data_IF_701766814583
#
_entry.id   IF_701766814583
#
_cell.length_a   1.000
_cell.length_b   1.000
_cell.length_c   1.000
_cell.angle_alpha   90.00
_cell.angle_beta   90.00
_cell.angle_gamma   90.00
#
_symmetry.space_group_name_H-M   'P 1'
#
loop_
_entity.id
_entity.type
_entity.pdbx_description
1 polymer ?
#
# COMPACT_ATOMS: atom_id res chain seq x y z
N UNK A 1 -4.66 -1.84 22.43
CA UNK A 1 -3.38 -1.99 22.70
C UNK A 1 -3.03 -2.61 21.73
N UNK A 2 -1.93 -1.54 20.27
CA UNK A 2 -1.15 -2.52 19.17
C UNK A 2 -0.03 -2.86 18.88
N UNK A 3 -0.01 -4.45 18.91
CA UNK A 3 1.51 -4.98 18.83
C UNK A 3 1.95 -4.32 17.54
N UNK A 4 3.14 -3.39 17.46
CA UNK A 4 4.34 -3.16 16.82
C UNK A 4 5.30 -3.83 16.73
N UNK A 5 5.64 -4.35 15.76
CA UNK A 5 6.98 -5.29 15.77
C UNK A 5 7.78 -5.11 14.59
N UNK A 6 9.15 -4.30 15.55
CA UNK A 6 10.15 -3.14 14.79
C UNK A 6 11.39 -4.76 14.58
N UNK A 7 11.97 -4.92 12.99
CA UNK A 7 12.86 -5.69 12.48
C UNK A 7 14.04 -4.45 12.49
N UNK A 8 15.25 -4.65 13.41
CA UNK A 8 16.25 -3.78 13.04
C UNK A 8 17.56 -4.59 12.49
N UNK A 9 18.43 -3.90 12.05
CA UNK A 9 19.43 -4.26 11.61
C UNK A 9 20.49 -4.81 12.59
N UNK A 10 21.10 -6.16 12.47
CA UNK A 10 21.84 -6.90 13.47
C UNK A 10 23.29 -5.95 13.81
N UNK A 11 23.60 -5.20 13.11
CA UNK A 11 25.08 -4.51 12.58
C UNK A 11 25.13 -3.22 13.28
N UNK A 12 23.90 -2.53 12.67
CA UNK A 12 23.60 -1.05 12.65
C UNK A 12 22.33 -0.39 13.73
N UNK A 13 21.21 -1.54 13.91
CA UNK A 13 20.35 -1.23 14.91
C UNK A 13 19.55 -0.26 13.72
N UNK A 14 19.59 -0.11 13.07
CA UNK A 14 18.58 0.98 12.06
C UNK A 14 17.36 -0.19 11.76
N UNK A 15 16.73 0.48 11.87
CA UNK A 15 14.91 0.35 11.36
C UNK A 15 14.82 -0.27 9.47
N UNK A 16 14.31 -2.16 9.46
CA UNK A 16 14.54 -2.05 8.09
C UNK A 16 13.19 -2.79 7.89
N UNK A 17 12.44 -3.31 8.97
CA UNK A 17 10.93 -3.59 8.16
C UNK A 17 10.00 -3.32 9.62
N UNK A 18 8.71 -3.01 9.64
CA UNK A 18 8.06 -2.23 10.47
C UNK A 18 6.86 -3.09 10.20
N UNK A 19 6.12 -3.66 11.21
CA UNK A 19 4.96 -4.98 11.27
C UNK A 19 3.84 -4.05 12.46
N UNK A 20 3.09 -3.82 11.94
CA UNK A 20 1.29 -3.12 12.66
C UNK A 20 0.99 -4.38 12.56
N UNK A 21 0.61 -5.21 14.06
CA UNK A 21 -0.61 -6.19 14.89
C UNK A 21 0.17 -7.53 14.24
N UNK A 22 1.56 -7.57 13.46
CA UNK A 22 1.50 -9.00 13.04
C UNK A 22 1.39 -9.36 11.94
N UNK A 23 0.75 -8.11 11.14
CA UNK A 23 -0.26 -8.31 9.87
C UNK A 23 0.59 -8.04 8.64
N UNK A 24 1.38 -8.58 8.75
CA UNK A 24 2.86 -8.61 7.30
C UNK A 24 2.26 -9.51 6.62
N UNK A 25 2.09 -9.36 5.29
CA UNK A 25 1.71 -9.94 4.50
C UNK A 25 2.68 -11.31 4.07
N UNK A 26 3.77 -10.94 4.42
CA UNK A 26 5.09 -11.88 4.26
C UNK A 26 5.59 -11.99 3.01
N UNK A 27 5.11 -10.62 1.97
CA UNK A 27 5.52 -11.31 0.96
C UNK A 27 6.61 -10.30 0.49
N UNK A 28 7.95 -10.28 -0.24
CA UNK A 28 9.08 -10.01 -0.32
C UNK A 28 10.41 -10.99 0.05
N UNK A 29 11.04 -10.01 -0.73
CA UNK A 29 12.64 -10.64 -0.72
C UNK A 29 12.70 -11.33 1.00
N UNK A 30 13.66 -12.43 1.32
CA UNK A 30 14.50 -12.62 2.49
C UNK A 30 15.19 -12.34 2.99
N UNK A 31 16.03 -11.49 1.73
CA UNK A 31 17.57 -11.08 2.07
C UNK A 31 17.55 -9.25 1.89
N UNK A 32 17.73 -8.37 2.06
CA UNK A 32 17.51 -7.58 2.03
C UNK A 32 18.80 -6.58 2.22
N UNK A 33 19.23 -5.75 1.76
CA UNK A 33 20.58 -4.44 2.53
C UNK A 33 20.16 -3.36 3.44
N UNK A 34 20.93 -3.32 4.41
CA UNK A 34 20.35 -2.00 5.28
C UNK A 34 20.65 -1.20 4.58
N UNK A 35 19.99 -0.11 4.47
CA UNK A 35 20.21 1.56 3.92
C UNK A 35 21.53 2.27 4.54
N UNK A 36 21.21 1.94 6.10
CA UNK A 36 22.51 2.89 6.85
C UNK A 36 23.92 2.16 6.40
N UNK A 37 23.92 0.80 6.57
CA UNK A 37 25.47 0.09 6.96
C UNK A 37 25.66 -0.39 5.17
N UNK A 38 24.52 -0.49 4.88
CA UNK A 38 24.66 -1.56 3.30
C UNK A 38 24.79 -3.21 3.76
N UNK A 39 24.75 -4.02 4.55
CA UNK A 39 25.14 -4.76 4.89
C UNK A 39 23.52 -5.63 4.98
N UNK A 40 23.55 -7.11 4.33
CA UNK A 40 22.65 -7.68 4.14
C UNK A 40 22.01 -8.45 5.10
N UNK A 41 20.79 -8.44 5.35
CA UNK A 41 19.74 -8.65 6.88
C UNK A 41 19.26 -9.75 6.13
N UNK A 42 19.11 -10.75 6.77
CA UNK A 42 17.79 -11.72 6.57
C UNK A 42 16.66 -10.97 7.06
N UNK A 43 15.16 -10.81 6.50
CA UNK A 43 13.80 -10.32 6.52
C UNK A 43 13.04 -12.02 6.93
N UNK A 44 12.04 -12.06 7.37
CA UNK A 44 10.96 -13.25 7.45
C UNK A 44 10.18 -13.30 5.81
N UNK A 45 10.65 -12.58 5.07
CA UNK A 45 9.66 -12.08 4.31
C UNK A 45 10.00 -13.20 2.86
N UNK A 46 9.22 -13.99 2.62
CA UNK A 46 9.37 -15.09 1.60
C UNK A 46 8.92 -14.49 0.15
N UNK A 47 9.24 -14.91 -1.14
CA UNK A 47 8.75 -14.79 -2.23
C UNK A 47 7.90 -15.98 -2.63
N UNK A 48 6.75 -15.59 -3.39
CA UNK A 48 5.47 -16.10 -3.55
C UNK A 48 5.81 -18.03 -4.14
N UNK A 49 6.81 -17.92 -4.74
CA UNK A 49 7.15 -19.11 -5.02
C UNK A 49 7.66 -20.42 -3.52
N UNK A 50 8.45 -19.31 -2.57
CA UNK A 50 8.63 -20.39 -1.51
C UNK A 50 7.67 -20.22 0.13
N UNK A 51 6.64 -19.28 -0.42
CA UNK A 51 5.57 -19.40 0.41
C UNK A 51 4.66 -20.86 0.54
N UNK A 52 4.59 -21.53 2.14
CA UNK A 52 3.46 -22.43 1.96
C UNK A 52 1.75 -21.99 1.87
N UNK A 53 1.41 -23.48 1.31
CA UNK A 53 -0.53 -22.78 1.13
C UNK A 53 -0.79 -21.67 1.94
N UNK A 54 -0.78 -22.39 3.28
CA UNK A 54 -1.34 -21.96 4.41
C UNK A 54 -0.75 -20.03 4.44
N UNK A 55 0.73 -19.35 4.37
CA UNK A 55 1.11 -18.33 3.76
C UNK A 55 0.06 -17.40 2.87
N UNK A 56 0.01 -17.93 1.72
CA UNK A 56 -0.34 -17.64 0.53
C UNK A 56 -2.33 -17.32 0.86
N UNK A 57 -2.64 -18.37 1.34
CA UNK A 57 -4.03 -18.30 1.93
C UNK A 57 -4.17 -16.57 2.84
N UNK A 58 -3.85 -16.53 4.14
CA UNK A 58 -3.11 -15.58 4.88
C UNK A 58 -2.57 -14.12 4.22
N UNK A 59 -1.91 -14.03 2.94
CA UNK A 59 -1.84 -13.02 1.97
C UNK A 59 -2.71 -13.00 1.20
N UNK A 60 -3.64 -13.59 0.62
CA UNK A 60 -4.81 -13.52 -0.11
C UNK A 60 -5.81 -12.96 1.00
N UNK A 61 -6.33 -13.54 1.71
CA UNK A 61 -6.99 -12.77 3.02
C UNK A 61 -6.85 -11.56 3.53
N UNK A 62 -5.59 -11.04 3.96
CA UNK A 62 -5.03 -9.35 4.23
C UNK A 62 -5.08 -8.72 2.87
N UNK A 63 -5.03 -9.23 2.06
CA UNK A 63 -5.05 -8.30 0.71
C UNK A 63 -6.19 -8.52 0.20
N UNK A 64 -7.42 -9.00 0.39
CA UNK A 64 -9.19 -8.36 0.45
C UNK A 64 -9.21 -7.47 1.05
N UNK A 65 -8.92 -7.88 2.76
CA UNK A 65 -9.02 -6.52 3.68
C UNK A 65 -8.54 -5.30 2.96
N UNK A 66 -7.36 -5.40 2.88
CA UNK A 66 -6.47 -3.80 2.36
C UNK A 66 -7.53 -3.91 0.97
N UNK A 67 -7.93 -3.99 0.06
CA UNK A 67 -8.86 -3.78 -1.06
C UNK A 67 -10.52 -3.50 -0.48
N UNK A 68 -10.97 -4.15 0.61
CA UNK A 68 -12.14 -3.40 1.27
C UNK A 68 -12.00 -2.40 1.87
N UNK A 69 -11.45 -1.96 2.68
CA UNK A 69 -10.99 -0.81 3.30
C UNK A 69 -10.24 0.62 2.17
N UNK A 70 -9.51 0.09 1.20
CA UNK A 70 -9.52 1.01 0.51
C UNK A 70 -10.50 1.24 -0.11
N UNK A 71 -11.26 0.70 -0.70
CA UNK A 71 -12.54 0.53 -1.78
C UNK A 71 -13.20 1.66 -0.69
N UNK A 72 -13.48 1.01 0.51
CA UNK A 72 -14.47 1.74 1.33
C UNK A 72 -14.00 3.72 1.44
N UNK A 73 -12.63 3.30 1.61
CA UNK A 73 -11.92 4.89 1.68
C UNK A 73 -12.29 5.87 0.70
N UNK A 74 -12.19 5.05 -0.63
CA UNK A 74 -12.15 5.90 -1.85
C UNK A 74 -13.66 6.34 -2.06
N UNK A 75 -14.81 5.55 -1.74
CA UNK A 75 -15.87 6.09 -2.04
C UNK A 75 -16.64 7.20 -0.98
N UNK A 76 -15.99 6.87 0.07
CA UNK A 76 -16.08 7.96 1.21
C UNK A 76 -15.44 9.39 0.84
N UNK A 77 -14.24 9.41 0.48
CA UNK A 77 -13.52 10.33 0.01
C UNK A 77 -13.98 11.21 -1.80
N UNK A 78 -14.78 10.48 -2.82
CA UNK A 78 -14.97 10.53 -3.85
C UNK A 78 -16.49 11.15 -3.25
N UNK A 79 -17.39 11.03 -2.66
CA UNK A 79 -18.95 10.84 -2.02
C UNK A 79 -18.48 12.71 -1.54
N UNK A 80 -17.49 12.66 -0.37
CA UNK A 80 -17.09 14.03 0.08
C UNK A 80 -16.89 14.83 -1.00
N UNK A 81 -15.64 14.54 -1.61
CA UNK A 81 -15.37 15.40 -2.87
C UNK A 81 -16.57 16.08 -3.72
N UNK A 82 -17.53 15.21 -4.06
CA UNK A 82 -18.50 15.51 -5.24
C UNK A 82 -19.43 16.72 -3.97
N UNK A 83 -19.93 16.12 -2.73
CA UNK A 83 -20.74 16.88 -1.77
C UNK A 83 -20.22 18.41 -1.58
N UNK A 84 -19.04 18.58 -1.74
CA UNK A 84 -18.10 19.62 -1.36
C UNK A 84 -18.57 20.91 -2.65
N UNK A 85 -18.04 20.12 -3.55
CA UNK A 85 -18.19 21.00 -4.89
C UNK A 85 -20.02 21.23 -5.21
N UNK A 86 -20.70 20.44 -5.32
CA UNK A 86 -22.03 20.89 -5.29
C UNK A 86 -22.69 21.24 -4.30
N UNK A 87 -22.46 21.63 -2.56
CA UNK A 87 -23.40 21.95 -1.83
C UNK A 87 -22.36 23.15 -0.97
N UNK A 88 -21.18 22.80 -1.29
CA UNK A 88 -20.21 23.86 0.27
C UNK A 88 -20.16 22.72 1.15
N UNK A 89 -19.39 23.96 2.39
CA UNK A 89 -19.29 23.26 3.73
C UNK A 89 -20.11 22.83 4.30
N UNK A 90 -21.81 23.46 4.24
CA UNK A 90 -22.60 23.63 4.85
C UNK A 90 -23.08 22.03 5.22
N UNK A 91 -23.39 20.92 4.69
CA UNK A 91 -23.89 19.94 4.99
C UNK A 91 -22.59 18.83 6.06
N UNK A 92 -23.21 18.54 7.30
CA UNK A 92 -22.14 17.30 8.07
C UNK A 92 -21.87 16.30 6.86
N UNK A 93 -20.54 16.07 7.43
CA UNK A 93 -20.01 14.68 7.39
C UNK A 93 -20.88 13.56 7.19
N UNK A 94 -21.62 13.55 6.51
CA UNK A 94 -22.28 11.88 6.38
C UNK A 94 -22.19 11.06 5.48
N UNK A 95 -21.85 10.07 5.13
CA UNK A 95 -21.60 9.05 4.04
C UNK A 95 -22.48 8.46 4.28
N UNK A 96 -22.99 9.10 3.00
CA UNK A 96 -24.58 7.87 2.39
C UNK A 96 -23.98 7.06 1.01
N UNK A 97 -24.26 5.57 2.00
CA UNK A 97 -23.97 4.35 0.60
C UNK A 97 -24.60 3.96 0.00
N UNK A 98 -26.15 4.90 -0.52
CA UNK A 98 -26.99 4.57 -0.96
C UNK A 98 -26.68 5.58 -2.73
N UNK A 99 -25.32 6.43 -2.35
CA UNK A 99 -25.58 7.75 -3.28
C UNK A 99 -24.75 7.16 -4.31
N UNK A 100 -24.80 7.22 -5.62
CA UNK A 100 -24.12 6.63 -6.89
C UNK A 100 -22.68 7.04 -6.95
N UNK A 101 -22.10 8.48 -6.51
CA UNK A 101 -21.07 8.69 -6.11
C UNK A 101 -20.02 7.94 -5.44
N UNK A 102 -20.46 7.14 -4.33
CA UNK A 102 -20.06 6.93 -2.84
C UNK A 102 -19.58 5.28 -3.72
N UNK A 103 -20.36 4.91 -4.45
CA UNK A 103 -20.20 3.44 -5.20
C UNK A 103 -18.85 3.70 -6.28
N UNK A 104 -18.96 4.79 -7.06
CA UNK A 104 -18.20 5.16 -8.09
C UNK A 104 -15.92 5.13 -7.47
N UNK A 105 -16.89 6.24 -6.49
CA UNK A 105 -15.54 5.78 -5.46
C UNK A 105 -14.82 4.64 -4.98
N UNK A 106 -15.69 3.66 -4.95
CA UNK A 106 -15.79 2.51 -4.06
C UNK A 106 -14.99 1.66 -5.04
N UNK A 107 -15.14 1.44 -6.47
CA UNK A 107 -15.42 0.44 -7.33
C UNK A 107 -13.64 0.77 -7.38
N UNK A 108 -13.73 2.39 -7.92
CA UNK A 108 -12.15 3.15 -8.36
C UNK A 108 -11.04 2.57 -7.16
N UNK A 109 -11.47 2.14 -5.90
CA UNK A 109 -10.56 2.17 -4.97
C UNK A 109 -10.46 0.64 -4.93
N UNK A 110 -11.43 0.14 -4.91
CA UNK A 110 -11.31 -1.50 -5.34
C UNK A 110 -10.01 -1.87 -6.56
N UNK A 111 -10.43 -1.22 -7.57
CA UNK A 111 -9.60 -1.46 -9.06
C UNK A 111 -7.85 -1.47 -8.54
N UNK A 112 -7.58 -0.17 -8.00
CA UNK A 112 -6.57 0.48 -7.87
C UNK A 112 -6.28 -0.21 -6.77
N UNK A 113 -6.49 -0.41 -5.81
CA UNK A 113 -5.59 -1.09 -4.76
C UNK A 113 -5.88 -2.92 -5.40
N UNK A 114 -6.73 -3.35 -5.45
CA UNK A 114 -6.41 -4.35 -6.19
C UNK A 114 -5.39 -4.83 -7.28
N UNK A 115 -4.81 -3.58 -8.11
CA UNK A 115 -4.13 -3.53 -9.16
C UNK A 115 -2.65 -3.69 -8.47
N UNK A 116 -2.38 -2.87 -7.39
CA UNK A 116 -1.21 -3.13 -6.34
C UNK A 116 -0.90 -4.25 -5.93
N UNK A 117 -1.87 -5.24 -5.19
CA UNK A 117 -1.43 -6.05 -4.62
C UNK A 117 -1.25 -7.35 -5.75
N UNK A 118 -1.95 -7.21 -6.81
CA UNK A 118 -1.79 -8.41 -8.09
C UNK A 118 0.00 -7.85 -8.85
N UNK A 119 -0.04 -6.52 -8.54
CA UNK A 119 1.57 -6.28 -8.63
C UNK A 119 2.64 -6.43 -7.74
N UNK A 120 2.27 -7.04 -7.02
CA UNK A 120 3.37 -7.14 -5.92
C UNK A 120 3.06 -8.86 -6.22
N UNK A 121 2.63 -8.96 -6.39
CA UNK A 121 2.40 -10.97 -6.65
C UNK A 121 3.34 -10.55 -7.96
N UNK A 122 3.04 -9.88 -8.79
CA UNK A 122 3.88 -10.12 -10.38
C UNK A 122 5.43 -9.81 -10.06
N UNK A 123 5.56 -8.83 -9.31
CA UNK A 123 7.13 -8.23 -8.99
C UNK A 123 7.68 -9.84 -8.16
N UNK A 124 6.73 -10.35 -7.23
CA UNK A 124 7.70 -11.48 -6.44
C UNK A 124 7.99 -12.37 -7.27
N UNK A 125 7.19 -12.69 -8.12
CA UNK A 125 6.92 -13.67 -9.39
C UNK A 125 8.57 -13.16 -10.08
N UNK A 126 8.88 -12.23 -10.74
CA UNK A 126 9.59 -11.86 -11.33
C UNK A 126 11.19 -12.04 -10.88
N UNK A 127 11.22 -11.71 -9.74
CA UNK A 127 12.54 -11.47 -8.97
C UNK A 127 12.60 -13.13 -8.99
N UNK A 128 12.19 -13.92 -8.66
CA UNK A 128 12.42 -15.50 -8.80
C UNK A 128 12.63 -16.17 -9.77
N UNK A 129 11.91 -15.28 -11.06
CA UNK A 129 13.05 -15.91 -12.33
C UNK A 129 14.02 -15.26 -12.19
N UNK A 130 14.57 -13.97 -12.69
CA UNK A 130 15.70 -13.23 -12.60
C UNK A 130 16.96 -14.11 -11.81
N UNK A 131 16.64 -14.73 -10.36
CA UNK A 131 17.30 -15.64 -9.69
C UNK A 131 17.83 -16.64 -10.36
N UNK A 132 17.01 -17.16 -11.08
CA UNK A 132 17.33 -19.12 -11.77
C UNK A 132 17.99 -18.28 -12.95
N UNK A 133 18.09 -17.36 -13.53
CA UNK A 133 18.83 -17.22 -14.93
C UNK A 133 20.71 -16.56 -14.54
N UNK A 134 20.76 -16.34 -13.66
CA UNK A 134 21.97 -15.35 -12.77
C UNK A 134 22.41 -16.10 -11.76
N UNK A 135 23.60 -17.03 -11.69
CA UNK A 135 24.46 -17.72 -10.54
C UNK A 135 25.25 -16.80 -9.99
N UNK A 136 25.80 -15.62 -10.00
CA UNK A 136 26.32 -14.75 -9.01
C UNK A 136 25.73 -12.98 -9.34
N UNK A 137 25.73 -12.59 -8.04
CA UNK A 137 25.48 -10.84 -7.94
C UNK A 137 24.00 -10.54 -7.54
N UNK A 138 23.73 -10.45 -6.18
CA UNK A 138 22.72 -10.31 -5.44
C UNK A 138 21.92 -8.75 -6.43
N UNK A 139 21.42 -8.51 -7.02
CA UNK A 139 21.03 -7.05 -7.48
C UNK A 139 20.59 -6.51 -6.84
N UNK A 140 21.57 -5.06 -6.31
CA UNK A 140 21.21 -4.42 -5.13
C UNK A 140 19.87 -3.35 -5.80
N UNK A 141 18.72 -3.86 -5.72
CA UNK A 141 17.83 -3.06 -5.77
C UNK A 141 18.12 -1.92 -5.07
N UNK A 142 18.04 -0.67 -5.81
CA UNK A 142 18.21 0.82 -4.85
C UNK A 142 17.24 0.77 -3.39
N UNK A 143 17.83 1.44 -2.41
CA UNK A 143 17.02 1.37 -1.27
C UNK A 143 15.55 2.30 -1.58
N UNK A 144 15.59 3.49 -2.17
CA UNK A 144 14.89 4.59 -2.47
C UNK A 144 12.87 3.97 -2.39
N UNK A 145 13.26 3.38 -3.73
CA UNK A 145 11.78 2.35 -3.98
C UNK A 145 11.08 1.47 -3.34
N UNK A 146 12.35 0.56 -1.82
CA UNK A 146 11.41 -0.21 -1.03
C UNK A 146 11.33 0.16 0.11
N UNK A 147 12.42 1.79 0.70
CA UNK A 147 12.05 2.26 1.94
C UNK A 147 11.08 2.62 2.32
N UNK A 148 9.56 2.82 2.23
CA UNK A 148 8.54 2.94 2.40
C UNK A 148 7.15 1.99 2.34
N UNK A 149 7.85 0.75 1.10
CA UNK A 149 6.94 -0.05 1.11
C UNK A 149 6.11 0.42 0.04
N UNK A 150 5.42 -0.17 -0.86
CA UNK A 150 4.31 0.09 -1.77
C UNK A 150 3.10 0.56 -0.78
N UNK A 151 3.26 1.15 0.13
CA UNK A 151 2.03 1.05 0.96
C UNK A 151 2.31 2.80 1.09
N UNK A 152 2.99 3.58 0.95
CA UNK A 152 2.67 5.01 0.99
C UNK A 152 2.37 5.68 -0.55
N UNK A 153 3.20 5.05 -1.72
CA UNK A 153 3.13 5.26 -2.83
C UNK A 153 1.89 4.83 -3.50
N UNK A 154 1.16 4.18 -2.71
CA UNK A 154 -0.20 3.98 -3.03
C UNK A 154 -1.13 4.59 -2.47
N UNK A 155 -0.79 4.62 -1.22
CA UNK A 155 -2.18 6.03 0.04
C UNK A 155 -1.73 7.30 -0.93
N UNK A 156 -0.96 7.87 -1.13
CA UNK A 156 -0.15 9.30 -2.22
C UNK A 156 -0.89 9.22 -3.64
N UNK A 157 -0.80 7.96 -4.38
CA UNK A 157 -1.46 8.02 -5.76
C UNK A 157 -3.01 7.81 -5.44
N UNK A 158 -3.21 7.76 -4.37
CA UNK A 158 -5.23 7.41 -3.73
C UNK A 158 -5.07 8.92 -3.31
N UNK A 159 -4.76 9.52 -2.32
CA UNK A 159 -4.82 10.47 -1.56
C UNK A 159 -4.58 11.86 -2.67
N UNK A 160 -3.47 11.86 -3.54
CA UNK A 160 -3.11 13.08 -4.35
C UNK A 160 -4.24 13.97 -5.43
N UNK A 161 -5.19 12.67 -5.84
CA UNK A 161 -6.03 13.35 -6.88
C UNK A 161 -7.35 13.74 -6.24
N UNK A 162 -7.82 13.16 -4.82
CA UNK A 162 -8.46 13.35 -3.84
C UNK A 162 -8.15 14.76 -3.37
N UNK A 163 -6.81 15.41 -2.75
CA UNK A 163 -6.16 16.37 -2.42
C UNK A 163 -6.38 17.76 -3.25
N UNK A 164 -5.83 17.49 -4.73
CA UNK A 164 -5.88 18.46 -5.69
C UNK A 164 -7.78 18.64 -6.29
N UNK A 165 -8.98 17.57 -5.97
CA UNK A 165 -9.96 18.03 -6.46
C UNK A 165 -10.38 18.71 -5.33
N UNK A 166 -9.90 18.53 -3.68
CA UNK A 166 -10.17 19.36 -2.74
C UNK A 166 -9.87 20.77 -2.85
N UNK A 167 -8.62 20.73 -3.67
CA UNK A 167 -8.05 22.18 -3.37
C UNK A 167 -8.54 23.01 -4.95
N UNK A 168 -9.07 22.64 -5.56
CA UNK A 168 -9.51 22.89 -7.05
C UNK A 168 -11.09 23.58 -6.65
N UNK A 169 -11.78 22.96 -5.67
CA UNK A 169 -13.04 23.24 -5.48
C UNK A 169 -12.68 24.33 -4.16
N UNK A 170 -11.79 24.48 -3.30
CA UNK A 170 -11.49 25.53 -2.39
C UNK A 170 -11.15 26.94 -2.85
N UNK A 171 -10.34 26.59 -3.67
CA UNK A 171 -9.95 27.63 -4.87
C UNK A 171 -10.98 28.77 -5.37
N UNK A 172 -12.32 27.64 -5.65
CA UNK A 172 -13.41 27.74 -6.71
C UNK A 172 -14.50 29.05 -5.75
N UNK A 173 -14.14 28.47 -4.45
CA UNK A 173 -15.56 29.17 -3.54
C UNK A 173 -14.98 30.54 -3.02
N UNK A 174 -13.36 30.82 -3.09
CA UNK A 174 -12.86 31.65 -2.68
C UNK A 174 -12.98 33.05 -3.79
N UNK A 175 -12.75 32.62 -4.60
CA UNK A 175 -13.15 33.64 -6.39
C UNK A 175 -14.37 33.92 -6.43
N UNK A 176 -15.85 33.76 -5.53
CA UNK A 176 -17.14 34.20 -5.89
C UNK A 176 -16.71 34.87 -4.59
#
# INVERSE_FOLDING_TARGET
MVHVEIQRCPHCRAEIDVRILGVCSRLGPSRQMCYRCGQVCFTDRREWRFMTISARLRYGFWSLMYIMVGATLGGGYFQWSVQLIGVGFRQGWMVDFSEPPFWIGFGTGFIVVGLVQVLRVAASIRRVRGCQDETEEIPSVPPSVLRWGWHLPVLALVAIPLFVCGIVALLRDFGR
#
